data_IF_062851018669
#
_entry.id   IF_062851018669
#
_cell.length_a   1.000
_cell.length_b   1.000
_cell.length_c   1.000
_cell.angle_alpha   90.00
_cell.angle_beta   90.00
_cell.angle_gamma   90.00
#
_symmetry.space_group_name_H-M   'P 1'
#
loop_
_entity.id
_entity.type
_entity.pdbx_description
1 polymer ?
#
# COMPACT_ATOMS: atom_id res chain seq x y z
N UNK A 1 1.25 9.34 18.97
CA UNK A 1 0.67 8.00 18.34
C UNK A 1 0.15 8.80 16.95
N UNK A 2 0.30 8.60 15.90
CA UNK A 2 -0.56 9.07 14.45
C UNK A 2 -1.37 7.93 13.79
N UNK A 3 -1.93 7.49 14.26
CA UNK A 3 -2.98 6.50 13.56
C UNK A 3 -3.93 7.27 12.06
N UNK A 4 -3.75 6.66 11.45
CA UNK A 4 -4.84 7.46 10.43
C UNK A 4 -4.78 6.52 8.86
N UNK A 5 -6.01 6.77 8.08
CA UNK A 5 -6.00 5.94 6.89
C UNK A 5 -4.78 5.80 5.61
N UNK A 6 -5.02 4.34 5.17
CA UNK A 6 -3.76 4.20 4.39
C UNK A 6 -4.46 3.42 3.62
N UNK A 7 -4.34 3.02 2.08
CA UNK A 7 -4.24 2.08 0.86
C UNK A 7 -3.44 1.55 0.68
N UNK A 8 -3.17 0.81 -0.05
CA UNK A 8 -1.72 0.03 -0.92
C UNK A 8 -2.04 -0.53 -2.38
N UNK A 9 -1.26 -0.10 -2.97
CA UNK A 9 -1.39 -0.18 -4.48
C UNK A 9 -0.05 -0.77 -5.17
N UNK A 10 -0.66 -1.91 -5.10
CA UNK A 10 0.57 -3.03 -5.27
C UNK A 10 0.97 -2.88 -7.10
N UNK A 11 1.98 -2.34 -7.66
CA UNK A 11 1.61 -2.37 -9.31
C UNK A 11 2.94 -3.06 -9.89
N UNK A 12 2.19 -3.92 -10.94
CA UNK A 12 3.15 -5.15 -11.79
C UNK A 12 3.25 -5.01 -13.21
N UNK A 13 4.43 -5.13 -12.82
CA UNK A 13 4.98 -4.41 -14.61
C UNK A 13 4.77 -5.29 -15.70
N UNK A 14 4.71 -4.50 -16.67
CA UNK A 14 4.79 -4.88 -18.31
C UNK A 14 5.95 -5.77 -18.82
N UNK A 15 5.29 -6.49 -19.39
CA UNK A 15 6.25 -8.01 -19.75
C UNK A 15 6.95 -7.86 -20.76
N UNK A 16 8.75 -7.85 -20.47
CA UNK A 16 9.52 -7.26 -20.98
C UNK A 16 9.39 -8.83 -22.21
N UNK A 17 9.07 -8.49 -23.50
CA UNK A 17 8.96 -9.93 -24.20
C UNK A 17 10.03 -10.86 -24.62
N UNK A 18 11.01 -11.14 -23.94
CA UNK A 18 11.80 -12.64 -24.32
C UNK A 18 11.32 -13.68 -24.20
N UNK A 19 10.75 -14.64 -25.14
CA UNK A 19 9.81 -15.69 -25.47
C UNK A 19 10.10 -16.75 -24.40
N UNK A 20 9.05 -16.45 -23.39
CA UNK A 20 8.81 -17.25 -22.38
C UNK A 20 8.29 -19.05 -22.89
N UNK A 21 7.79 -19.06 -23.76
CA UNK A 21 7.18 -20.58 -24.07
C UNK A 21 8.34 -21.72 -23.82
N UNK A 22 8.12 -21.94 -23.19
CA UNK A 22 8.98 -23.58 -22.58
C UNK A 22 9.14 -23.51 -21.30
N UNK A 23 8.41 -24.68 -20.79
CA UNK A 23 8.41 -25.55 -19.08
C UNK A 23 9.65 -25.18 -18.68
N UNK A 24 9.71 -24.68 -17.27
CA UNK A 24 11.27 -24.81 -17.13
C UNK A 24 11.85 -26.00 -16.69
N UNK A 25 12.58 -26.73 -17.40
CA UNK A 25 13.33 -28.46 -17.28
C UNK A 25 14.32 -27.08 -16.75
N UNK A 26 14.67 -27.79 -15.35
CA UNK A 26 16.16 -27.46 -14.40
C UNK A 26 16.97 -28.16 -14.86
N UNK A 27 17.95 -27.78 -15.90
CA UNK A 27 19.05 -28.36 -15.92
C UNK A 27 20.16 -27.13 -15.48
N UNK A 28 20.95 -28.14 -14.82
CA UNK A 28 22.08 -26.88 -14.53
C UNK A 28 22.64 -27.10 -15.23
N UNK A 29 23.52 -25.59 -16.23
CA UNK A 29 24.15 -25.29 -17.10
C UNK A 29 25.20 -24.31 -16.24
N UNK A 30 26.13 -24.73 -16.45
CA UNK A 30 27.61 -24.08 -16.28
C UNK A 30 28.30 -22.76 -17.51
N UNK A 31 27.00 -21.90 -17.58
CA UNK A 31 27.35 -20.62 -18.84
C UNK A 31 27.22 -19.64 -18.05
N UNK A 32 28.16 -18.55 -17.94
CA UNK A 32 28.54 -17.45 -17.42
C UNK A 32 27.83 -16.48 -17.85
N UNK A 33 26.10 -16.10 -17.26
CA UNK A 33 25.41 -14.98 -17.82
C UNK A 33 26.22 -14.17 -18.36
N UNK A 34 25.97 -12.85 -19.33
CA UNK A 34 27.00 -12.04 -19.46
C UNK A 34 25.97 -10.83 -19.02
N UNK A 35 26.88 -9.96 -18.69
CA UNK A 35 26.28 -8.31 -18.04
C UNK A 35 25.12 -7.91 -18.65
N UNK A 36 25.16 -8.04 -19.98
CA UNK A 36 23.73 -7.31 -20.82
C UNK A 36 22.52 -8.41 -20.98
N UNK A 37 22.94 -9.54 -20.08
CA UNK A 37 21.50 -10.38 -20.21
C UNK A 37 20.67 -10.01 -18.81
N UNK A 38 20.94 -9.29 -18.11
CA UNK A 38 19.90 -9.10 -16.66
C UNK A 38 19.10 -8.31 -17.48
N UNK A 39 17.56 -8.67 -16.62
CA UNK A 39 16.31 -7.43 -17.30
C UNK A 39 15.94 -7.25 -15.91
N UNK A 40 15.90 -5.90 -15.23
CA UNK A 40 15.87 -5.55 -14.12
C UNK A 40 13.94 -5.42 -13.84
N UNK A 41 13.09 -5.99 -12.54
CA UNK A 41 11.58 -6.30 -12.49
C UNK A 41 11.81 -5.27 -11.28
N UNK A 42 10.96 -4.33 -11.65
CA UNK A 42 10.49 -3.71 -10.59
C UNK A 42 9.26 -4.02 -10.49
N UNK A 43 8.67 -3.89 -8.78
CA UNK A 43 7.32 -3.44 -8.75
C UNK A 43 7.21 -2.84 -7.71
N UNK A 44 5.77 -2.19 -7.41
CA UNK A 44 5.84 -0.61 -6.53
C UNK A 44 4.66 -1.21 -5.58
N UNK A 45 5.09 -0.53 -3.73
CA UNK A 45 3.52 -0.92 -2.99
C UNK A 45 3.69 0.33 -2.75
N UNK A 46 2.67 0.88 -2.68
CA UNK A 46 2.55 2.98 -2.59
C UNK A 46 1.44 2.75 -1.39
N UNK A 47 1.81 3.18 -0.34
CA UNK A 47 0.96 3.79 0.82
C UNK A 47 0.34 5.14 1.04
N UNK A 48 -1.20 5.09 0.53
CA UNK A 48 -1.54 6.72 0.24
C UNK A 48 -2.58 6.98 1.74
N UNK A 49 -2.19 7.79 2.10
CA UNK A 49 -3.56 8.40 2.93
C UNK A 49 -4.78 8.95 2.57
N UNK A 50 -5.59 8.49 3.71
CA UNK A 50 -6.93 9.11 2.87
C UNK A 50 -6.68 10.15 3.54
N UNK A 51 -7.65 11.53 2.36
CA UNK A 51 -8.23 12.51 3.23
C UNK A 51 -9.54 12.82 3.85
N UNK A 52 -9.65 11.97 5.31
CA UNK A 52 -10.98 12.16 5.82
C UNK A 52 -11.05 12.93 7.14
N UNK A 53 -11.89 13.15 7.93
CA UNK A 53 -11.34 14.00 8.65
C UNK A 53 -11.94 13.14 10.17
N UNK A 54 -12.24 11.84 10.06
CA UNK A 54 -11.78 10.82 11.13
C UNK A 54 -11.41 9.48 10.70
N UNK A 55 -10.50 8.57 11.83
CA UNK A 55 -10.02 7.89 11.26
C UNK A 55 -10.48 6.74 10.44
N UNK A 56 -9.71 5.68 10.18
CA UNK A 56 -10.67 4.24 9.50
C UNK A 56 -11.66 3.34 10.60
N UNK A 57 -11.19 3.14 11.69
CA UNK A 57 -12.47 2.36 12.00
C UNK A 57 -12.55 2.77 14.09
N UNK A 58 -12.09 4.24 14.19
CA UNK A 58 -12.61 5.11 14.83
C UNK A 58 -13.25 6.92 14.49
N UNK A 59 -14.04 7.28 15.55
CA UNK A 59 -14.05 8.52 15.42
C UNK A 59 -13.02 9.85 15.64
N UNK A 60 -12.30 9.47 16.25
CA UNK A 60 -10.72 10.42 16.49
C UNK A 60 -10.85 11.09 15.23
N UNK A 61 -10.25 12.49 15.11
CA UNK A 61 -10.08 13.73 13.85
C UNK A 61 -8.71 12.80 13.54
N UNK A 62 -8.12 13.04 12.54
CA UNK A 62 -7.25 12.77 11.21
C UNK A 62 -6.07 13.74 11.06
N UNK A 63 -6.48 14.64 11.91
CA UNK A 63 -5.39 15.93 11.93
C UNK A 63 -3.79 16.32 11.99
N UNK A 64 -3.42 16.94 11.06
CA UNK A 64 -1.88 16.49 11.58
C UNK A 64 -0.98 17.61 12.47
N UNK A 65 -1.83 18.83 12.59
CA UNK A 65 -0.98 19.62 13.89
C UNK A 65 -1.60 19.52 15.18
N UNK A 66 -2.32 18.73 15.26
CA UNK A 66 -2.63 18.08 16.80
C UNK A 66 -1.47 18.11 17.42
N UNK A 67 -1.10 18.47 18.50
CA UNK A 67 -0.43 17.56 20.06
C UNK A 67 -0.42 16.21 20.03
N UNK A 68 0.91 16.02 20.36
CA UNK A 68 1.18 14.17 20.51
C UNK A 68 -0.09 13.62 21.50
N UNK A 69 -0.59 11.94 20.59
CA UNK A 69 -1.22 11.83 21.82
C UNK A 69 -3.11 12.89 21.56
N UNK A 70 -3.27 13.74 20.68
CA UNK A 70 -4.66 14.22 21.41
C UNK A 70 -5.55 13.58 21.27
N UNK A 71 -5.52 13.34 19.27
CA UNK A 71 -6.94 12.54 18.53
C UNK A 71 -6.54 11.25 18.60
N UNK A 72 -6.68 10.41 20.01
CA UNK A 72 -6.82 9.73 20.05
C UNK A 72 -8.20 8.79 21.08
N UNK A 73 -8.81 8.15 20.62
CA UNK A 73 -9.55 7.04 21.18
C UNK A 73 -9.41 6.24 21.81
N UNK A 74 -10.36 5.41 22.77
CA UNK A 74 -10.20 3.98 23.39
C UNK A 74 -9.48 2.85 22.69
N UNK A 75 -10.44 2.71 21.53
CA UNK A 75 -10.07 2.41 19.89
C UNK A 75 -8.40 2.36 19.59
N UNK A 76 -8.21 3.48 19.16
CA UNK A 76 -6.62 4.12 19.10
C UNK A 76 -5.84 3.46 19.85
N UNK A 77 -6.27 4.01 21.22
CA UNK A 77 -4.95 3.05 22.41
C UNK A 77 -5.04 1.70 22.70
N UNK A 78 -6.24 1.31 21.90
CA UNK A 78 -6.19 -0.61 22.41
C UNK A 78 -7.10 -0.81 23.91
N UNK A 79 -7.44 -0.14 24.25
CA UNK A 79 -8.23 -0.18 25.70
C UNK A 79 -9.06 -1.36 25.37
N UNK A 80 -8.90 -2.42 26.76
CA UNK A 80 -9.96 -3.75 26.69
C UNK A 80 -11.19 -3.59 26.46
N UNK A 81 -12.13 -4.13 25.24
CA UNK A 81 -13.04 -3.96 25.42
C UNK A 81 -13.74 -3.03 24.22
N UNK A 82 -12.77 -2.25 23.56
CA UNK A 82 -13.30 -1.52 22.44
C UNK A 82 -13.06 -2.41 21.41
N UNK A 83 -13.83 -1.54 20.31
CA UNK A 83 -14.37 -2.45 19.22
C UNK A 83 -14.00 -1.58 17.53
N UNK A 84 -13.64 -2.04 16.29
CA UNK A 84 -13.61 -0.98 15.49
C UNK A 84 -15.26 -0.58 14.71
N UNK A 85 -14.87 0.60 14.16
CA UNK A 85 -16.31 0.80 13.60
C UNK A 85 -15.71 1.18 12.38
N UNK A 86 -16.10 0.96 10.98
CA UNK A 86 -15.60 1.45 9.75
C UNK A 86 -16.36 2.60 9.66
N UNK A 87 -15.18 3.25 8.79
CA UNK A 87 -15.91 4.67 8.42
C UNK A 87 -16.29 4.45 6.89
N UNK A 88 -17.15 4.81 6.46
CA UNK A 88 -18.01 5.09 5.38
C UNK A 88 -17.31 6.29 4.57
N UNK A 89 -17.02 7.14 4.79
CA UNK A 89 -16.29 8.24 4.05
C UNK A 89 -15.17 7.53 3.31
N UNK A 90 -14.14 6.93 3.69
CA UNK A 90 -13.29 5.85 3.83
C UNK A 90 -12.87 4.90 2.72
N UNK A 91 -14.30 4.02 2.51
CA UNK A 91 -14.72 2.86 1.84
C UNK A 91 -15.26 4.12 0.86
N UNK A 92 -15.95 4.94 0.67
CA UNK A 92 -16.23 5.50 -0.31
C UNK A 92 -14.67 6.01 -1.86
N UNK A 93 -14.22 7.04 -0.71
CA UNK A 93 -12.54 7.24 -1.26
C UNK A 93 -11.92 6.44 -2.10
N UNK A 94 -12.19 4.77 -1.53
CA UNK A 94 -11.49 3.88 -2.10
C UNK A 94 -12.04 3.51 -3.25
N UNK A 95 -13.61 3.10 -2.81
CA UNK A 95 -14.80 2.94 -4.38
C UNK A 95 -13.67 4.07 -5.11
N UNK A 96 -13.92 5.23 -5.15
CA UNK A 96 -13.53 6.06 -6.26
C UNK A 96 -11.91 6.32 -7.14
N UNK A 97 -11.44 6.23 -5.95
CA UNK A 97 -9.79 5.22 -6.34
C UNK A 97 -9.61 4.43 -7.13
N UNK A 98 -10.34 3.09 -6.85
CA UNK A 98 -10.19 2.01 -8.01
C UNK A 98 -10.83 1.97 -9.04
N UNK A 99 -11.99 2.83 -9.02
CA UNK A 99 -12.65 3.47 -10.37
C UNK A 99 -11.90 4.12 -11.11
N UNK A 100 -11.26 5.34 -10.66
CA UNK A 100 -10.29 6.01 -11.27
C UNK A 100 -8.88 5.37 -12.14
N UNK A 101 -8.64 4.36 -11.21
CA UNK A 101 -7.44 3.45 -11.82
C UNK A 101 -8.10 2.33 -12.63
N UNK A 102 -9.18 2.28 -13.24
CA UNK A 102 -9.40 1.48 -13.77
C UNK A 102 -9.65 0.07 -13.57
N UNK A 103 -9.67 -0.01 -11.67
CA UNK A 103 -9.90 -1.26 -11.66
C UNK A 103 -11.30 -1.74 -11.43
N UNK A 104 -10.73 -3.24 -10.94
CA UNK A 104 -12.43 -3.99 -10.61
C UNK A 104 -12.49 -3.93 -9.68
N UNK A 105 -13.79 -3.59 -9.34
CA UNK A 105 -14.06 -3.48 -7.56
C UNK A 105 -14.39 -5.35 -7.13
N UNK A 106 -14.56 -5.44 -5.98
CA UNK A 106 -15.44 -6.86 -5.21
C UNK A 106 -16.16 -6.32 -5.20
N UNK A 107 -17.11 -7.03 -5.10
CA UNK A 107 -18.58 -7.35 -4.64
C UNK A 107 -18.39 -7.14 -3.12
N UNK A 108 -17.68 -8.21 -2.80
CA UNK A 108 -17.46 -8.43 -1.16
C UNK A 108 -15.73 -8.02 -0.80
N UNK A 109 -15.58 -7.54 0.06
CA UNK A 109 -13.77 -7.69 0.83
C UNK A 109 -14.49 -7.34 2.18
N UNK A 110 -12.84 -8.25 2.89
CA UNK A 110 -12.73 -8.49 3.89
C UNK A 110 -11.86 -7.55 4.60
N UNK A 111 -11.51 -7.22 6.16
CA UNK A 111 -10.76 -7.18 7.01
C UNK A 111 -9.75 -8.46 7.70
N UNK A 112 -8.63 -8.15 7.12
CA UNK A 112 -7.72 -9.66 7.87
C UNK A 112 -6.90 -8.81 9.45
N UNK A 113 -6.52 -9.30 10.09
CA UNK A 113 -5.53 -9.13 11.50
C UNK A 113 -4.23 -9.71 10.61
N UNK A 114 -3.08 -8.60 10.23
CA UNK A 114 -1.49 -9.19 10.55
C UNK A 114 -1.04 -9.07 11.84
N UNK A 115 -0.69 -9.73 12.18
CA UNK A 115 -0.05 -9.50 13.35
C UNK A 115 1.24 -9.67 13.35
N UNK A 116 1.92 -8.59 14.38
CA UNK A 116 3.48 -8.32 14.55
C UNK A 116 3.09 -7.44 15.91
N UNK A 117 4.36 -7.05 16.77
CA UNK A 117 4.63 -6.62 17.60
C UNK A 117 5.51 -5.38 17.10
N UNK A 118 5.44 -3.48 17.43
CA UNK A 118 6.07 -3.05 17.41
C UNK A 118 5.22 -1.52 18.50
N UNK A 119 6.01 -0.73 18.49
CA UNK A 119 5.95 0.05 20.10
C UNK A 119 4.47 1.10 19.17
N UNK A 120 4.51 1.53 18.22
CA UNK A 120 3.50 2.24 17.38
C UNK A 120 2.30 1.41 16.93
N UNK A 121 1.97 -0.03 17.24
CA UNK A 121 1.18 -0.36 16.41
C UNK A 121 0.62 -1.25 18.36
N UNK A 122 -0.38 -0.57 18.71
CA UNK A 122 -1.15 -0.88 20.56
C UNK A 122 -1.71 -2.14 20.21
N UNK A 123 -2.57 -2.30 19.25
CA UNK A 123 -3.09 -3.88 19.36
C UNK A 123 -2.59 -5.07 18.77
N UNK A 124 -1.23 -5.12 18.76
CA UNK A 124 -0.22 -6.11 17.95
C UNK A 124 -0.56 -6.63 16.71
N UNK A 125 -1.79 -5.71 16.07
CA UNK A 125 -1.96 -6.45 15.02
C UNK A 125 -2.14 -4.92 13.75
N UNK A 126 -2.29 -5.09 12.60
CA UNK A 126 -2.62 -4.03 11.94
C UNK A 126 -4.22 -4.81 11.24
N UNK A 127 -5.00 -3.93 11.03
CA UNK A 127 -6.46 -4.20 10.33
C UNK A 127 -6.31 -4.33 8.48
N UNK A 128 -5.88 -4.91 7.92
CA UNK A 128 -5.66 -4.65 6.57
C UNK A 128 -6.65 -5.89 4.95
N UNK A 129 -6.64 -5.80 4.36
CA UNK A 129 -7.53 -6.22 3.30
C UNK A 129 -6.52 -7.32 2.61
N UNK A 130 -6.01 -8.23 3.40
CA UNK A 130 -4.81 -9.24 2.29
C UNK A 130 -5.74 -10.48 1.55
N UNK A 131 -6.46 -11.17 1.94
CA UNK A 131 -7.43 -11.83 1.11
C UNK A 131 -8.07 -11.09 0.37
N UNK A 132 -9.46 -10.33 0.35
CA UNK A 132 -10.18 -10.08 0.06
C UNK A 132 -10.31 -9.17 -0.22
N UNK A 133 -9.37 -8.15 -1.21
CA UNK A 133 -9.24 -6.68 -1.06
C UNK A 133 -10.21 -5.63 -1.93
N UNK A 134 -9.92 -4.79 -1.94
CA UNK A 134 -11.78 -4.06 -2.63
C UNK A 134 -11.40 -4.08 -3.90
N UNK A 135 -10.68 -3.86 -4.42
CA UNK A 135 -10.52 -4.09 -5.87
C UNK A 135 -9.17 -4.45 -6.49
N UNK A 136 -9.14 -5.19 -7.46
CA UNK A 136 -8.43 -5.90 -8.26
C UNK A 136 -7.64 -5.00 -9.49
N UNK A 137 -7.35 -5.69 -10.11
CA UNK A 137 -6.34 -5.28 -12.00
C UNK A 137 -6.48 -3.51 -11.75
N UNK A 138 -6.16 -3.33 -12.73
CA UNK A 138 -6.47 -1.35 -13.04
C UNK A 138 -4.78 -1.06 -13.62
N UNK A 139 -4.99 0.02 -14.34
CA UNK A 139 -3.52 0.54 -14.89
C UNK A 139 -3.70 2.22 -14.75
N UNK A 140 -2.17 2.37 -14.55
CA UNK A 140 -1.44 3.65 -14.68
C UNK A 140 -1.00 3.55 -15.81
N UNK A 141 -0.78 4.49 -16.56
CA UNK A 141 -0.54 5.12 -17.94
C UNK A 141 0.03 6.55 -17.99
N UNK A 142 1.75 6.52 -18.16
CA UNK A 142 2.24 8.05 -17.86
C UNK A 142 3.84 8.06 -19.20
N UNK A 143 3.38 9.10 -19.48
CA UNK A 143 4.70 9.42 -20.45
C UNK A 143 6.26 9.23 -20.19
N UNK A 144 6.93 8.43 -20.86
CA UNK A 144 8.56 8.58 -20.30
C UNK A 144 9.11 9.31 -21.32
N UNK A 145 10.14 10.53 -20.69
CA UNK A 145 11.22 10.91 -21.32
C UNK A 145 12.15 11.63 -20.62
N UNK A 146 13.69 11.28 -21.33
CA UNK A 146 14.90 11.83 -21.08
C UNK A 146 15.60 12.48 -22.01
N UNK A 147 15.80 13.92 -21.40
CA UNK A 147 16.68 14.40 -22.74
C UNK A 147 18.08 13.67 -23.00
N UNK A 148 18.43 13.69 -24.24
CA UNK A 148 19.67 13.28 -24.58
C UNK A 148 19.55 11.87 -24.95
N UNK A 149 18.36 11.13 -24.33
CA UNK A 149 17.95 9.35 -24.80
C UNK A 149 17.33 8.97 -25.62
N UNK A 150 15.84 10.12 -25.56
CA UNK A 150 14.87 9.94 -26.18
C UNK A 150 14.97 10.74 -26.97
N UNK A 151 13.92 10.65 -28.26
CA UNK A 151 13.71 11.51 -29.59
C UNK A 151 12.21 12.41 -28.97
N UNK A 152 11.64 11.79 -28.53
CA UNK A 152 10.15 12.18 -28.19
C UNK A 152 9.50 11.44 -27.33
N UNK A 153 8.76 11.96 -26.02
CA UNK A 153 7.89 11.66 -25.39
C UNK A 153 7.34 10.15 -26.04
N UNK A 154 7.35 9.17 -24.78
CA UNK A 154 6.38 7.88 -25.05
C UNK A 154 5.64 7.50 -24.43
N UNK A 155 4.11 6.61 -24.56
CA UNK A 155 3.58 6.33 -23.34
C UNK A 155 4.05 4.82 -22.95
N UNK A 156 3.71 4.71 -21.37
CA UNK A 156 4.20 2.84 -20.72
C UNK A 156 2.75 3.06 -19.99
N UNK A 157 2.60 1.75 -19.62
CA UNK A 157 1.67 1.19 -18.90
C UNK A 157 1.81 0.27 -17.95
N UNK A 158 1.40 0.57 -16.65
CA UNK A 158 1.48 -0.51 -15.55
C UNK A 158 0.44 -0.97 -14.62
N UNK A 159 0.39 -2.25 -14.81
CA UNK A 159 -0.91 -2.60 -14.04
C UNK A 159 -1.11 -2.31 -12.41
N UNK A 160 -2.61 -2.55 -11.97
CA UNK A 160 -2.09 -2.44 -10.69
C UNK A 160 -2.67 -3.85 -10.46
N UNK A 161 -1.97 -4.53 -9.65
CA UNK A 161 -2.64 -5.82 -9.01
C UNK A 161 -3.49 -5.94 -7.80
N UNK A 162 -3.73 -4.76 -6.83
CA UNK A 162 -4.73 -4.54 -6.02
C UNK A 162 -4.34 -3.55 -5.45
N UNK A 163 -5.99 -2.78 -5.11
CA UNK A 163 -6.16 -1.64 -3.61
C UNK A 163 -7.03 -2.15 -2.93
N UNK A 164 -6.45 -1.78 -1.48
CA UNK A 164 -6.95 -2.22 0.09
C UNK A 164 -6.99 -1.48 1.01
N UNK A 165 -7.79 -1.33 1.78
CA UNK A 165 -8.32 -0.29 2.84
C UNK A 165 -7.16 -1.49 3.95
N UNK A 166 -6.38 0.28 4.53
CA UNK A 166 -5.82 -0.42 5.80
C UNK A 166 -5.52 0.80 7.09
N UNK A 167 -5.29 0.17 8.21
CA UNK A 167 -5.00 1.07 9.20
C UNK A 167 -3.82 1.63 9.12
N UNK A 168 -3.26 2.64 9.36
CA UNK A 168 -1.97 2.71 9.51
C UNK A 168 -1.49 2.75 11.10
N UNK A 169 -0.01 2.95 10.99
CA UNK A 169 0.60 2.33 12.43
C UNK A 169 0.83 3.82 12.84
N UNK A 170 1.21 4.03 14.82
CA UNK A 170 1.37 4.96 14.94
C UNK A 170 2.80 5.99 14.57
N UNK A 171 3.36 6.79 15.31
CA UNK A 171 4.55 7.52 14.91
C UNK A 171 5.64 7.73 15.96
N UNK A 172 6.36 6.69 16.03
CA UNK A 172 7.28 6.59 16.66
C UNK A 172 8.78 7.84 16.41
N UNK A 173 9.04 8.34 17.60
CA UNK A 173 10.14 10.17 17.59
C UNK A 173 11.41 9.34 18.58
N UNK A 174 12.58 8.86 17.74
CA UNK A 174 13.95 8.74 18.55
C UNK A 174 14.42 10.16 19.09
N UNK A 175 14.64 10.35 20.24
CA UNK A 175 15.85 11.45 20.58
C UNK A 175 17.09 10.83 20.99
N UNK A 176 17.32 10.74 19.63
CA UNK A 176 19.33 10.87 19.90
C UNK A 176 20.14 11.52 21.17
N UNK A 177 19.98 12.43 21.36
CA UNK A 177 20.60 13.20 22.25
C UNK A 177 20.73 12.92 24.02
N UNK A 178 18.93 12.18 23.82
CA UNK A 178 18.87 12.42 25.33
C UNK A 178 19.05 10.62 25.35
N UNK A 179 19.21 9.61 24.71
CA UNK A 179 19.13 7.96 24.50
C UNK A 179 17.88 7.72 24.88
N UNK A 180 16.54 8.38 23.77
CA UNK A 180 15.10 8.15 24.70
C UNK A 180 14.50 7.53 23.44
N UNK A 181 13.72 6.77 22.89
CA UNK A 181 12.85 5.86 21.97
C UNK A 181 11.51 5.78 22.44
#
# INVERSE_FOLDING_TARGET
MHLKPQYVIKTIRSRCNYIINSRPTFYSTKEKLKKDDWCGVVGLEIHAQINSTSKLFSGSATDYRSPVNQNVSLFDASFPGTLPVLNRSCVEAGVLTALALNCTLNPVSTFDRKHYFYADLPAGYQITQQRCPLARGGEVQFQIYTPGVHKEPYLRKVQIHQLQLEQDSGKSLHDPANNRS
#
